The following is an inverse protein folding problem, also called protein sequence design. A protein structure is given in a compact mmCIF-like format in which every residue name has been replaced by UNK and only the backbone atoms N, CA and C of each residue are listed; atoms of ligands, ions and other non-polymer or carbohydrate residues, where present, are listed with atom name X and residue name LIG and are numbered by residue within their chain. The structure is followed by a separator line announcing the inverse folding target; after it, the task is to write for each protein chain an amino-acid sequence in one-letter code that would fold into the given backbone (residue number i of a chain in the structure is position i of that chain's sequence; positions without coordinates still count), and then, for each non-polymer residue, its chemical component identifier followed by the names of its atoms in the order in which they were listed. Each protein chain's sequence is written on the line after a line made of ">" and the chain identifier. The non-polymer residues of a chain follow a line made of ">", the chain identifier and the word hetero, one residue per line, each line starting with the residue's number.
data_IF_524565181476
#
_entry.id   IF_524565181476
#
_cell.length_a   1.000
_cell.length_b   1.000
_cell.length_c   1.000
_cell.angle_alpha   90.00
_cell.angle_beta   90.00
_cell.angle_gamma   90.00
#
_symmetry.space_group_name_H-M   'P 1'
#
loop_
_entity.id
_entity.type
_entity.pdbx_description
1 polymer ?
#
# COMPACT_ATOMS: atom_id res chain seq x y z
N UNK A 1 -3.51 -11.41 -16.38
CA UNK A 1 -3.15 -10.28 -17.41
C UNK A 1 -1.65 -10.72 -17.00
N UNK A 2 -1.15 -11.07 -18.12
CA UNK A 2 0.80 -10.92 -17.65
C UNK A 2 0.84 -9.74 -17.32
N UNK A 3 2.27 -9.80 -16.23
CA UNK A 3 2.71 -8.39 -15.95
C UNK A 3 3.63 -7.95 -17.48
N UNK A 4 3.66 -6.57 -17.22
CA UNK A 4 4.26 -6.02 -18.72
C UNK A 4 5.45 -5.76 -18.28
N UNK A 5 5.73 -5.35 -17.15
CA UNK A 5 7.34 -5.14 -17.27
C UNK A 5 8.03 -6.75 -16.31
N UNK A 6 9.16 -6.64 -16.95
CA UNK A 6 10.37 -7.40 -16.32
C UNK A 6 10.05 -7.37 -14.31
N UNK A 7 9.95 -8.35 -14.05
CA UNK A 7 10.54 -8.17 -12.35
C UNK A 7 11.31 -8.23 -12.06
N UNK A 8 11.71 -7.49 -11.33
CA UNK A 8 12.62 -7.22 -10.35
C UNK A 8 13.01 -8.27 -9.15
N UNK A 9 14.03 -9.17 -8.66
CA UNK A 9 14.38 -10.54 -7.84
C UNK A 9 14.76 -9.45 -6.39
N UNK A 10 13.76 -8.26 -6.29
CA UNK A 10 14.17 -7.88 -4.87
C UNK A 10 12.70 -7.87 -4.12
N UNK A 11 12.89 -7.35 -2.65
CA UNK A 11 11.42 -7.59 -2.11
C UNK A 11 10.88 -5.90 -2.02
N UNK A 12 9.88 -6.01 -2.39
CA UNK A 12 8.98 -5.04 -2.59
C UNK A 12 8.11 -4.80 -1.56
N UNK A 13 7.29 -3.60 -1.33
CA UNK A 13 6.11 -3.46 -0.34
C UNK A 13 4.84 -3.67 -1.12
N UNK A 14 4.08 -4.91 -0.61
CA UNK A 14 3.04 -5.53 -1.63
C UNK A 14 2.00 -4.37 -0.87
N UNK A 15 1.74 -4.14 0.93
CA UNK A 15 0.77 -3.36 1.55
C UNK A 15 1.12 -3.03 2.77
N UNK A 16 0.66 -2.31 3.20
CA UNK A 16 0.49 -1.83 4.76
C UNK A 16 -0.76 -2.21 5.61
N UNK A 17 -1.31 -2.97 5.95
CA UNK A 17 -2.37 -3.62 6.65
C UNK A 17 -2.47 -3.02 8.23
N UNK A 18 -3.28 -1.94 8.83
CA UNK A 18 -3.59 -2.46 10.30
C UNK A 18 -4.70 -3.76 10.35
N UNK A 19 -3.74 -4.79 11.59
CA UNK A 19 -4.07 -5.73 11.92
C UNK A 19 -4.78 -5.50 13.70
N UNK A 20 -5.89 -6.51 13.60
CA UNK A 20 -6.15 -6.39 15.08
C UNK A 20 -5.49 -7.88 15.95
N UNK A 21 -5.41 -8.07 16.81
CA UNK A 21 -4.59 -8.81 17.96
C UNK A 21 -5.85 -10.22 17.88
N UNK A 22 -6.93 -10.09 17.72
CA UNK A 22 -7.63 -11.20 18.01
C UNK A 22 -9.34 -10.45 16.79
N UNK A 23 -9.78 -11.48 15.76
CA UNK A 23 -10.44 -11.12 15.65
C UNK A 23 -10.26 -10.77 13.99
N UNK A 24 -11.38 -10.47 13.15
CA UNK A 24 -10.86 -10.35 11.52
C UNK A 24 -10.22 -8.43 11.52
N UNK A 25 -9.16 -7.95 10.52
CA UNK A 25 -8.99 -7.12 10.61
C UNK A 25 -9.94 -6.49 10.01
N UNK A 26 -9.51 -4.54 10.36
CA UNK A 26 -10.26 -3.75 10.01
C UNK A 26 -10.46 -3.31 8.52
N UNK A 27 -11.04 -3.00 7.54
CA UNK A 27 -11.03 -2.64 6.20
C UNK A 27 -12.06 -1.76 5.98
N UNK A 28 -11.84 -0.72 4.96
CA UNK A 28 -12.53 -0.01 4.71
C UNK A 28 -13.20 1.55 5.70
N UNK A 29 -11.88 1.90 6.76
CA UNK A 29 -12.35 2.65 7.50
C UNK A 29 -12.70 3.87 7.27
N UNK A 30 -13.86 4.43 8.11
CA UNK A 30 -14.12 5.97 7.49
C UNK A 30 -12.95 7.20 7.57
N UNK A 31 -12.27 7.37 6.38
CA UNK A 31 -11.62 8.68 6.29
C UNK A 31 -11.97 9.59 6.77
N UNK A 32 -11.13 10.17 8.07
CA UNK A 32 -10.78 11.76 8.78
C UNK A 32 -11.02 13.03 7.54
N UNK A 33 -9.69 12.52 6.86
CA UNK A 33 -9.10 14.07 6.41
C UNK A 33 -8.36 13.30 4.67
N UNK A 34 -9.39 13.48 3.29
CA UNK A 34 -8.75 13.35 2.79
C UNK A 34 -7.18 14.20 2.28
N UNK A 35 -6.13 13.54 2.49
CA UNK A 35 -4.60 14.36 1.93
C UNK A 35 -4.46 14.07 0.63
N UNK A 36 -3.48 14.76 -0.42
CA UNK A 36 -3.43 14.81 -1.12
C UNK A 36 -2.03 13.41 -1.16
N UNK A 37 -1.67 12.81 -2.56
CA UNK A 37 -0.54 12.53 -2.29
C UNK A 37 0.57 13.43 -2.19
N UNK A 38 1.68 12.42 -0.94
CA UNK A 38 3.10 13.71 -1.08
C UNK A 38 3.53 13.51 -2.36
N UNK A 39 3.73 14.58 -3.20
CA UNK A 39 4.49 14.54 -4.99
C UNK A 39 6.09 13.76 -4.43
N UNK A 40 6.58 14.35 -3.01
CA UNK A 40 8.29 14.03 -2.44
C UNK A 40 8.14 12.81 -2.13
N UNK A 41 7.43 11.76 -2.10
CA UNK A 41 7.07 10.52 -1.86
C UNK A 41 7.34 9.57 -3.05
N UNK A 42 6.60 10.19 -4.45
CA UNK A 42 6.11 9.29 -5.48
C UNK A 42 7.69 8.58 -5.71
N UNK A 43 9.07 8.74 -6.42
CA UNK A 43 10.10 8.18 -6.43
C UNK A 43 10.25 6.79 -5.27
N UNK A 44 9.74 6.96 -4.46
CA UNK A 44 10.08 5.91 -3.35
C UNK A 44 9.29 5.15 -3.39
N UNK A 45 7.83 4.95 -4.25
CA UNK A 45 6.83 3.87 -4.17
C UNK A 45 6.89 3.26 -5.47
N UNK A 46 7.64 3.71 -6.19
CA UNK A 46 7.88 2.56 -7.37
C UNK A 46 8.86 1.22 -7.19
#
# INVERSE_FOLDING_TARGET
>A
TPCKDPTDKLFTVHGLWPSNKIGRDPEYCKTRNRRKRAKTLEPQLE
#
